data_IF_023115623475
#
_entry.id   IF_023115623475
#
_cell.length_a   1.000
_cell.length_b   1.000
_cell.length_c   1.000
_cell.angle_alpha   90.00
_cell.angle_beta   90.00
_cell.angle_gamma   90.00
#
_symmetry.space_group_name_H-M   'P 1'
#
loop_
_entity.id
_entity.type
_entity.pdbx_description
1 polymer ?
#
# COMPACT_ATOMS: atom_id res chain seq x y z
N UNK A 1 -4.75 -6.27 -30.22
CA UNK A 1 -3.62 -5.22 -29.68
C UNK A 1 -4.60 -4.62 -28.25
N UNK A 2 -3.21 -4.07 -27.18
CA UNK A 2 -3.42 -3.89 -26.19
C UNK A 2 -4.69 -2.41 -26.63
N UNK A 3 -5.86 -2.25 -25.46
CA UNK A 3 -6.35 -1.01 -25.63
C UNK A 3 -6.31 0.14 -24.54
N UNK A 4 -5.85 0.99 -25.53
CA UNK A 4 -5.06 2.15 -24.69
C UNK A 4 -6.14 3.69 -25.21
N UNK A 5 -6.03 4.86 -24.53
CA UNK A 5 -6.73 5.60 -23.63
C UNK A 5 -7.22 6.15 -25.45
N UNK A 6 -6.81 6.60 -26.96
CA UNK A 6 -7.12 6.86 -27.80
C UNK A 6 -8.17 5.92 -28.01
N UNK A 7 -8.07 4.60 -28.44
CA UNK A 7 -8.62 3.62 -28.81
C UNK A 7 -10.09 3.85 -28.17
N UNK A 8 -9.94 3.35 -26.95
CA UNK A 8 -11.43 3.38 -25.86
C UNK A 8 -12.48 4.74 -26.41
N UNK A 9 -11.30 5.99 -25.99
CA UNK A 9 -12.18 6.66 -26.75
C UNK A 9 -12.47 7.22 -28.01
N UNK A 10 -12.41 6.62 -28.88
CA UNK A 10 -12.65 6.78 -30.33
C UNK A 10 -13.93 5.82 -30.63
N UNK A 11 -13.84 4.57 -29.78
CA UNK A 11 -14.81 3.68 -29.69
C UNK A 11 -15.94 4.53 -29.23
N UNK A 12 -15.96 4.99 -28.26
CA UNK A 12 -16.88 5.95 -27.50
C UNK A 12 -17.73 7.02 -28.70
N UNK A 13 -16.71 7.51 -28.89
CA UNK A 13 -16.78 8.68 -30.05
C UNK A 13 -17.47 8.17 -31.14
N UNK A 14 -17.07 6.91 -31.51
CA UNK A 14 -17.77 6.20 -32.46
C UNK A 14 -19.03 5.79 -32.97
N UNK A 15 -19.74 5.75 -31.40
CA UNK A 15 -21.29 4.96 -31.33
C UNK A 15 -22.18 6.11 -31.08
N UNK A 16 -21.34 7.84 -31.00
CA UNK A 16 -21.96 9.02 -31.21
C UNK A 16 -22.31 9.40 -32.21
N UNK A 17 -21.42 8.53 -33.59
CA UNK A 17 -21.61 9.40 -35.00
C UNK A 17 -20.38 10.66 -35.03
N UNK A 18 -19.58 10.85 -34.29
CA UNK A 18 -18.14 12.15 -34.21
C UNK A 18 -17.19 11.64 -34.52
N UNK A 19 -16.48 12.81 -35.34
CA UNK A 19 -15.47 12.20 -35.74
C UNK A 19 -14.31 12.26 -34.75
N UNK A 20 -13.29 10.78 -34.79
CA UNK A 20 -12.37 9.97 -34.23
C UNK A 20 -11.39 11.01 -33.99
N UNK A 21 -10.71 11.05 -33.00
CA UNK A 21 -9.26 11.65 -32.11
C UNK A 21 -8.02 10.80 -33.60
N UNK A 22 -7.01 11.38 -33.91
CA UNK A 22 -6.08 11.59 -33.81
C UNK A 22 -4.64 11.45 -32.34
N UNK A 23 -3.64 10.29 -32.76
CA UNK A 23 -2.91 10.74 -31.66
C UNK A 23 -1.88 12.29 -31.59
N UNK A 24 -1.93 13.17 -32.68
CA UNK A 24 -1.32 14.23 -33.06
C UNK A 24 -2.45 15.57 -32.16
N UNK A 25 -3.81 15.33 -32.31
CA UNK A 25 -5.07 15.63 -31.68
C UNK A 25 -5.68 15.49 -30.68
N UNK A 26 -5.00 14.56 -29.54
CA UNK A 26 -5.96 13.93 -28.42
C UNK A 26 -5.66 14.78 -27.53
N UNK A 27 -4.63 15.31 -27.46
CA UNK A 27 -4.29 16.54 -26.24
C UNK A 27 -5.24 17.88 -25.94
N UNK A 28 -5.64 18.46 -27.50
CA UNK A 28 -6.10 19.19 -28.08
C UNK A 28 -7.66 19.29 -28.23
N UNK A 29 -8.16 18.22 -27.98
CA UNK A 29 -9.59 17.39 -28.28
C UNK A 29 -10.51 18.39 -27.89
N UNK A 30 -11.68 18.73 -28.28
CA UNK A 30 -12.83 19.96 -28.00
C UNK A 30 -14.35 19.36 -27.97
N UNK A 31 -14.91 20.28 -26.70
CA UNK A 31 -16.39 19.64 -26.90
C UNK A 31 -16.35 18.46 -26.53
N UNK A 32 -17.30 17.36 -27.30
CA UNK A 32 -17.98 15.86 -27.20
C UNK A 32 -16.48 15.26 -26.81
N UNK A 33 -15.51 15.73 -27.60
CA UNK A 33 -14.05 15.07 -27.93
C UNK A 33 -13.59 14.51 -26.17
N UNK A 34 -13.49 15.89 -25.59
CA UNK A 34 -13.25 15.81 -24.11
C UNK A 34 -14.13 15.05 -23.32
N UNK A 35 -15.20 15.69 -23.60
CA UNK A 35 -16.60 14.42 -22.78
C UNK A 35 -15.81 13.32 -22.42
N UNK A 36 -15.93 12.48 -24.41
CA UNK A 36 -15.75 11.20 -24.13
C UNK A 36 -14.38 10.29 -23.72
N UNK A 37 -13.58 11.70 -23.60
CA UNK A 37 -12.06 11.16 -22.98
C UNK A 37 -12.51 11.40 -21.18
N UNK A 38 -13.17 12.45 -21.01
CA UNK A 38 -13.74 11.87 -18.87
C UNK A 38 -14.56 11.19 -18.93
N UNK A 39 -14.93 10.50 -19.95
CA UNK A 39 -16.60 9.66 -19.89
C UNK A 39 -15.58 8.13 -19.22
N UNK A 40 -14.68 8.22 -20.56
CA UNK A 40 -13.86 6.64 -20.34
C UNK A 40 -13.00 6.53 -18.82
N UNK A 41 -12.53 7.66 -18.34
CA UNK A 41 -11.55 7.49 -17.02
C UNK A 41 -12.86 7.44 -16.03
N UNK A 42 -14.36 8.01 -16.01
CA UNK A 42 -15.12 8.00 -14.92
C UNK A 42 -15.65 6.56 -15.11
N UNK A 43 -15.97 5.79 -16.51
CA UNK A 43 -16.03 4.36 -16.23
C UNK A 43 -14.66 3.76 -15.70
N UNK A 44 -13.79 3.71 -15.88
CA UNK A 44 -12.90 3.22 -15.42
C UNK A 44 -12.64 3.09 -13.69
N UNK A 45 -13.19 4.43 -12.93
CA UNK A 45 -13.25 4.90 -11.83
C UNK A 45 -13.95 4.12 -11.02
N UNK A 46 -15.18 3.98 -12.02
CA UNK A 46 -16.43 3.27 -11.68
C UNK A 46 -16.73 1.88 -10.97
N UNK A 47 -16.31 1.40 -12.45
CA UNK A 47 -15.44 -0.15 -12.15
C UNK A 47 -14.75 -0.48 -11.10
N UNK A 48 -13.70 0.10 -10.75
CA UNK A 48 -12.75 0.40 -9.61
C UNK A 48 -13.62 0.18 -8.66
N UNK A 49 -14.35 1.37 -8.15
CA UNK A 49 -15.09 1.32 -7.16
C UNK A 49 -16.02 0.28 -6.72
N UNK A 50 -16.75 -0.61 -7.27
CA UNK A 50 -17.80 -1.34 -7.24
C UNK A 50 -17.19 -2.50 -6.77
N UNK A 51 -15.75 -2.73 -7.07
CA UNK A 51 -15.19 -3.95 -5.98
C UNK A 51 -13.93 -3.90 -5.66
N UNK A 52 -13.46 -4.35 -4.78
CA UNK A 52 -12.13 -3.97 -4.04
C UNK A 52 -11.18 -4.40 -4.32
N UNK A 53 -11.03 -6.34 -4.79
CA UNK A 53 -10.10 -7.09 -5.27
C UNK A 53 -10.10 -7.35 -6.46
N UNK A 54 -10.04 -6.63 -7.49
CA UNK A 54 -9.75 -7.20 -9.01
C UNK A 54 -8.35 -7.26 -8.35
N UNK A 55 -8.32 -8.94 -8.97
CA UNK A 55 -6.70 -9.37 -9.46
C UNK A 55 -5.77 -9.01 -10.35
N UNK A 56 -6.17 -8.19 -11.30
CA UNK A 56 -5.44 -6.92 -12.37
C UNK A 56 -5.02 -5.83 -11.29
N UNK A 57 -5.84 -5.73 -10.17
CA UNK A 57 -4.90 -4.37 -9.50
C UNK A 57 -4.24 -5.03 -8.25
N UNK A 58 -4.51 -6.14 -8.37
CA UNK A 58 -3.16 -6.74 -7.10
C UNK A 58 -1.92 -6.66 -7.10
N UNK A 59 -1.17 -5.69 -6.22
CA UNK A 59 0.58 -5.62 -6.33
C UNK A 59 0.62 -5.80 -5.10
N UNK A 60 1.98 -6.72 -5.21
CA UNK A 60 3.08 -6.72 -4.09
C UNK A 60 4.00 -6.10 -3.86
N UNK A 61 3.95 -5.44 -2.55
CA UNK A 61 4.84 -4.34 -2.30
C UNK A 61 6.31 -5.07 -1.93
N UNK A 62 7.06 -4.19 -1.39
CA UNK A 62 8.29 -4.69 -0.77
C UNK A 62 8.82 -3.13 -0.08
N UNK A 63 8.46 -3.21 1.13
CA UNK A 63 9.29 -2.00 1.87
C UNK A 63 10.47 -2.55 3.23
N UNK A 64 11.67 -1.64 2.94
CA UNK A 64 12.86 -1.66 4.21
C UNK A 64 12.54 -0.31 5.35
N UNK A 65 12.17 -1.53 6.32
CA UNK A 65 11.53 -1.01 7.39
C UNK A 65 13.51 -0.41 8.10
N UNK A 66 13.07 1.47 8.52
CA UNK A 66 14.35 1.31 9.23
C UNK A 66 14.21 1.47 10.70
N UNK A 67 14.99 0.96 11.52
CA UNK A 67 15.50 1.00 13.25
C UNK A 67 14.92 2.16 13.80
N UNK A 68 14.39 2.19 14.34
CA UNK A 68 13.52 2.65 15.76
C UNK A 68 12.08 3.64 14.61
N UNK A 69 11.79 3.34 13.92
CA UNK A 69 10.87 3.44 13.26
C UNK A 69 9.35 2.70 13.48
N UNK A 70 8.45 3.19 13.99
CA UNK A 70 7.00 2.30 14.56
C UNK A 70 5.98 2.71 13.46
N UNK A 71 6.16 3.93 13.27
CA UNK A 71 4.77 3.77 11.60
C UNK A 71 5.29 3.82 10.56
N UNK A 72 4.59 3.33 9.27
CA UNK A 72 4.66 3.46 8.17
C UNK A 72 3.59 3.36 7.88
N UNK A 73 3.68 4.04 6.28
CA UNK A 73 2.56 4.33 5.62
C UNK A 73 2.59 3.34 4.41
N UNK A 74 1.39 3.18 4.28
CA UNK A 74 0.62 2.84 2.73
C UNK A 74 1.20 3.23 1.60
N UNK A 75 1.21 3.11 0.64
CA UNK A 75 1.42 3.82 -0.95
C UNK A 75 0.24 4.55 -0.85
N UNK A 76 0.43 5.70 -1.48
CA UNK A 76 -0.75 6.21 -1.72
C UNK A 76 -2.14 6.11 -2.87
N UNK A 77 -1.74 5.13 -3.56
CA UNK A 77 -2.27 4.56 -4.73
C UNK A 77 -3.10 3.40 -3.99
N UNK A 78 -2.96 2.75 -2.99
CA UNK A 78 -3.16 1.55 -2.12
C UNK A 78 -4.87 2.16 -2.37
N UNK A 79 -5.97 0.78 -2.67
CA UNK A 79 -7.31 1.43 -1.69
C UNK A 79 -7.63 0.00 -0.63
N UNK A 80 -6.92 -0.89 -0.90
CA UNK A 80 -7.48 -1.90 0.15
C UNK A 80 -5.82 -2.97 0.46
N UNK A 81 -5.29 -3.01 1.46
CA UNK A 81 -4.47 -3.16 2.04
C UNK A 81 -4.51 -4.99 2.66
N UNK A 82 -4.45 -5.62 2.73
CA UNK A 82 -4.13 -7.32 3.23
C UNK A 82 -3.53 -7.76 4.44
N UNK A 83 -3.62 -7.45 5.15
CA UNK A 83 -2.80 -7.32 6.56
C UNK A 83 -2.64 -8.70 7.26
N UNK A 84 -3.05 -9.50 6.48
CA UNK A 84 -2.55 -11.34 6.57
C UNK A 84 -1.71 -11.77 5.85
N UNK A 85 -1.14 -11.11 4.52
CA UNK A 85 0.09 -10.95 3.86
C UNK A 85 1.25 -10.50 4.05
N UNK A 86 1.44 -9.35 5.27
CA UNK A 86 2.34 -9.22 6.12
C UNK A 86 3.68 -10.21 6.23
N UNK A 87 4.61 -10.32 5.75
CA UNK A 87 5.91 -11.10 6.01
C UNK A 87 7.17 -10.31 6.32
N UNK A 88 7.85 -10.97 7.41
CA UNK A 88 9.37 -9.92 6.80
C UNK A 88 10.24 -11.20 5.93
N UNK A 89 11.33 -10.90 5.24
CA UNK A 89 11.51 -11.60 4.66
C UNK A 89 13.07 -11.98 4.43
N UNK A 90 13.27 -13.21 4.85
CA UNK A 90 14.52 -14.18 5.70
C UNK A 90 15.96 -13.25 4.80
N UNK A 91 16.84 -13.13 5.63
CA UNK A 91 18.43 -12.47 5.39
C UNK A 91 19.44 -13.11 6.42
N UNK A 92 19.78 -14.09 5.31
CA UNK A 92 20.88 -14.68 5.95
C UNK A 92 22.04 -14.39 6.67
N UNK A 93 22.66 -12.88 5.62
CA UNK A 93 23.29 -12.15 6.20
C UNK A 93 23.45 -11.45 7.64
N UNK A 94 21.81 -11.10 7.67
CA UNK A 94 21.49 -10.42 9.04
C UNK A 94 20.74 -11.30 10.30
N UNK A 95 20.93 -12.56 9.79
CA UNK A 95 20.51 -13.75 11.12
C UNK A 95 18.78 -13.36 10.68
N UNK A 96 18.28 -12.97 9.91
CA UNK A 96 17.12 -12.83 9.97
C UNK A 96 16.05 -14.37 9.45
N UNK A 97 14.99 -14.98 10.12
CA UNK A 97 14.37 -15.64 9.86
C UNK A 97 12.95 -15.00 9.21
N UNK A 98 12.38 -15.22 7.80
CA UNK A 98 11.64 -14.58 7.33
C UNK A 98 10.13 -15.65 8.18
N UNK A 99 8.89 -14.65 8.14
CA UNK A 99 8.01 -14.95 8.88
C UNK A 99 6.88 -14.09 8.24
N UNK A 100 5.53 -14.44 8.53
CA UNK A 100 4.59 -14.01 8.77
C UNK A 100 4.00 -12.93 9.56
N UNK A 101 3.70 -12.10 9.99
CA UNK A 101 3.66 -10.88 10.80
C UNK A 101 2.07 -11.49 11.12
N UNK A 102 1.66 -11.24 12.65
CA UNK A 102 0.31 -11.30 13.30
C UNK A 102 -0.49 -10.03 13.17
N UNK A 103 -1.95 -10.19 12.62
CA UNK A 103 -2.79 -8.90 13.13
C UNK A 103 -2.76 -8.84 14.54
N UNK A 104 -2.25 -7.68 15.23
CA UNK A 104 -3.06 -7.24 16.26
C UNK A 104 -4.13 -5.93 16.14
N UNK A 105 -4.78 -5.61 16.93
CA UNK A 105 -5.66 -5.08 16.97
C UNK A 105 -5.17 -3.40 17.67
N UNK A 106 -5.49 -2.42 17.29
CA UNK A 106 -5.18 -1.22 17.07
C UNK A 106 -5.36 -0.69 18.63
N UNK A 107 -6.70 -1.03 19.12
CA UNK A 107 -7.04 -0.58 20.63
C UNK A 107 -5.83 -1.22 21.55
N UNK A 108 -6.06 -2.85 21.29
CA UNK A 108 -4.98 -3.69 22.39
C UNK A 108 -3.03 -2.82 22.51
N UNK A 109 -3.53 -2.48 21.00
CA UNK A 109 -1.50 -2.32 20.76
C UNK A 109 -1.78 -0.30 21.66
N UNK A 110 -2.76 0.14 21.73
CA UNK A 110 -2.77 1.90 23.02
C UNK A 110 -2.52 1.01 24.24
N UNK A 111 -3.72 -0.02 24.30
CA UNK A 111 -4.03 -0.55 25.74
C UNK A 111 -2.50 -1.24 26.43
N UNK A 112 -1.79 -1.83 25.61
CA UNK A 112 -0.48 -2.64 26.63
C UNK A 112 0.81 -2.41 25.72
N UNK A 113 0.75 -1.78 24.71
CA UNK A 113 2.07 -1.58 24.04
C UNK A 113 2.48 0.28 23.76
N UNK A 114 1.15 0.92 23.90
CA UNK A 114 1.88 2.76 22.63
C UNK A 114 3.09 2.81 23.73
N UNK A 115 3.56 2.58 25.10
CA UNK A 115 4.74 2.83 25.78
C UNK A 115 6.10 3.02 24.88
N UNK A 116 5.85 1.59 24.08
CA UNK A 116 7.19 1.72 23.23
C UNK A 116 7.46 2.70 22.49
N UNK A 117 7.04 3.74 21.96
CA UNK A 117 7.00 4.61 20.85
C UNK A 117 7.23 5.98 21.96
N UNK A 118 7.72 5.93 23.16
CA UNK A 118 8.05 6.59 24.40
C UNK A 118 9.37 6.53 24.49
N UNK A 119 9.90 5.22 24.08
CA UNK A 119 11.50 4.64 24.50
C UNK A 119 12.01 5.29 23.41
N UNK A 120 11.94 5.81 22.15
CA UNK A 120 12.65 6.28 21.11
C UNK A 120 12.90 7.57 21.25
N UNK A 121 14.39 7.64 21.59
CA UNK A 121 14.96 9.08 21.63
C UNK A 121 15.50 9.70 20.16
N UNK A 122 14.99 10.63 19.32
CA UNK A 122 15.13 11.45 18.23
C UNK A 122 15.80 12.41 18.34
N UNK A 123 16.42 12.73 17.16
CA UNK A 123 17.12 14.02 16.70
C UNK A 123 17.49 14.02 15.03
N UNK A 124 18.07 14.68 14.99
CA UNK A 124 18.54 14.86 13.29
C UNK A 124 20.56 15.19 13.19
N UNK A 125 20.79 14.83 12.36
CA UNK A 125 22.10 15.52 12.04
C UNK A 125 22.07 16.96 11.68
N UNK A 126 23.39 17.97 11.91
CA UNK A 126 23.45 19.40 11.73
C UNK A 126 24.21 19.90 10.44
N UNK A 127 25.46 18.66 10.22
CA UNK A 127 25.72 18.37 9.14
C UNK A 127 26.06 17.20 8.54
N UNK A 128 26.55 17.52 7.18
CA UNK A 128 27.19 15.70 6.71
C UNK A 128 28.07 15.00 7.50
N UNK A 129 27.99 14.17 7.04
CA UNK A 129 29.25 13.08 8.14
C UNK A 129 29.56 12.10 6.69
N UNK A 130 31.01 11.67 6.55
CA UNK A 130 31.78 10.42 6.40
C UNK A 130 31.45 9.66 7.01
N UNK A 131 31.91 8.19 6.40
CA UNK A 131 31.50 6.91 6.80
C UNK A 131 32.52 6.96 8.07
N UNK A 132 33.87 7.38 7.80
CA UNK A 132 34.99 6.84 8.54
C UNK A 132 34.67 8.21 10.43
N UNK A 133 34.03 8.84 10.06
CA UNK A 133 33.67 10.11 11.36
C UNK A 133 33.78 9.48 13.03
N UNK A 134 33.88 10.00 13.74
CA UNK A 134 34.38 9.28 15.05
C UNK A 134 33.64 10.39 15.72
N UNK A 135 33.11 11.08 15.42
CA UNK A 135 32.14 12.39 15.93
C UNK A 135 30.69 12.60 15.02
N UNK A 136 29.82 12.52 15.67
CA UNK A 136 28.76 12.32 15.01
C UNK A 136 27.82 13.70 15.35
N UNK A 137 27.70 14.85 14.65
CA UNK A 137 27.26 16.31 14.99
C UNK A 137 25.71 16.57 15.26
N UNK A 138 24.27 16.46 15.74
CA UNK A 138 22.85 16.71 15.82
C UNK A 138 22.26 18.07 16.04
N UNK A 139 21.29 18.33 16.23
CA UNK A 139 20.57 19.63 16.64
C UNK A 139 20.82 19.11 18.14
N UNK A 140 20.58 18.27 18.58
CA UNK A 140 20.75 18.09 20.63
C UNK A 140 20.76 16.71 20.39
N UNK A 141 21.30 16.16 21.95
CA UNK A 141 21.59 15.29 22.14
C UNK A 141 20.67 14.85 23.76
N UNK A 142 19.52 16.07 23.99
CA UNK A 142 19.05 16.32 25.41
C UNK A 142 17.90 14.81 25.20
N UNK A 143 17.95 13.92 25.85
CA UNK A 143 17.10 12.80 26.04
C UNK A 143 17.76 11.30 25.93
N UNK A 144 19.33 11.91 25.33
CA UNK A 144 20.02 10.11 24.63
C UNK A 144 21.24 10.12 25.96
N UNK A 145 21.20 9.13 25.52
CA UNK A 145 22.43 8.13 26.87
C UNK A 145 23.62 8.87 27.11
N UNK A 146 24.32 8.81 27.72
CA UNK A 146 25.62 9.36 28.04
C UNK A 146 26.85 8.66 27.08
N UNK A 147 26.29 7.31 26.90
CA UNK A 147 26.93 6.14 26.00
C UNK A 147 25.99 5.01 25.73
N UNK A 148 25.98 4.75 24.35
CA UNK A 148 25.36 3.68 23.52
C UNK A 148 25.07 3.15 22.01
N UNK A 149 24.24 3.23 21.50
CA UNK A 149 24.23 2.88 20.24
C UNK A 149 23.03 3.66 19.83
N UNK A 150 23.26 4.35 18.25
CA UNK A 150 22.61 4.94 17.61
C UNK A 150 22.07 4.66 16.42
N UNK A 151 21.04 4.62 15.81
CA UNK A 151 20.63 4.18 14.36
C UNK A 151 20.26 5.47 13.57
N UNK A 152 21.09 5.20 12.10
CA UNK A 152 21.27 6.43 11.57
C UNK A 152 20.54 6.09 9.72
N UNK A 153 19.62 5.90 9.76
CA UNK A 153 19.30 5.09 8.30
C UNK A 153 19.04 3.88 8.88
N UNK A 154 20.47 2.95 8.38
CA UNK A 154 20.28 1.83 7.88
C UNK A 154 21.72 0.93 8.83
N UNK A 155 22.41 2.22 9.15
CA UNK A 155 23.49 2.09 9.89
C UNK A 155 23.50 2.18 11.48
N UNK A 156 24.08 1.16 12.35
CA UNK A 156 23.93 1.06 13.48
C UNK A 156 25.22 1.32 14.14
N UNK A 157 25.84 2.68 14.73
CA UNK A 157 26.62 3.27 15.63
C UNK A 157 26.71 3.60 17.25
N UNK A 158 27.69 3.08 17.80
CA UNK A 158 28.35 3.00 19.17
C UNK A 158 28.91 4.63 19.26
N UNK A 159 28.83 4.72 20.81
CA UNK A 159 29.19 5.94 20.93
C UNK A 159 29.46 5.84 22.44
N UNK A 160 30.81 6.33 22.75
CA UNK A 160 31.08 6.55 24.29
C UNK A 160 31.32 7.39 24.78
N UNK A 161 30.65 9.08 24.53
CA UNK A 161 30.24 9.70 25.18
C UNK A 161 29.18 10.95 24.32
N UNK A 162 29.14 12.21 25.19
CA UNK A 162 27.51 13.08 24.60
C UNK A 162 28.46 14.43 25.11
N UNK A 163 27.67 15.25 24.42
CA UNK A 163 28.24 17.05 24.43
C UNK A 163 26.85 17.58 24.19
N UNK A 164 26.42 18.84 24.48
CA UNK A 164 24.98 18.93 23.67
C UNK A 164 24.59 18.66 22.66
N UNK A 165 25.66 18.50 21.76
CA UNK A 165 25.29 18.76 20.41
C UNK A 165 26.15 17.69 19.23
N UNK A 166 26.64 16.61 20.26
CA UNK A 166 28.01 16.06 19.49
C UNK A 166 27.45 14.35 20.24
N UNK A 167 27.50 13.45 19.70
CA UNK A 167 28.03 12.15 19.84
C UNK A 167 29.17 11.53 19.62
N UNK A 168 30.26 11.60 21.07
CA UNK A 168 32.38 11.14 20.50
C UNK A 168 32.45 9.68 20.85
N UNK A 169 33.31 9.28 20.40
CA UNK A 169 34.27 7.97 20.67
C UNK A 169 32.98 7.08 19.55
N UNK A 170 32.73 8.02 18.63
CA UNK A 170 31.89 6.71 17.19
C UNK A 170 32.10 5.80 16.76
N UNK A 171 31.81 4.15 16.91
CA UNK A 171 32.38 3.46 15.76
C UNK A 171 31.37 2.87 15.08
N UNK A 172 31.86 3.01 13.66
CA UNK A 172 30.78 3.10 12.31
C UNK A 172 30.68 1.54 12.00
N UNK A 173 29.43 1.34 11.46
CA UNK A 173 28.93 -0.13 10.82
C UNK A 173 29.45 -0.75 12.17
N UNK A 174 28.46 -0.66 13.03
CA UNK A 174 28.50 -1.44 14.11
C UNK A 174 27.58 -2.45 14.14
N UNK A 175 27.10 -3.76 15.18
CA UNK A 175 25.68 -4.94 14.83
C UNK A 175 25.71 -5.43 13.28
N UNK A 176 26.92 -5.33 12.61
CA UNK A 176 27.16 -6.10 11.40
C UNK A 176 26.11 -5.00 10.28
N UNK A 177 26.00 -3.71 10.68
CA UNK A 177 25.77 -3.06 9.48
C UNK A 177 27.14 -2.19 8.61
N UNK A 178 26.74 -1.81 7.33
CA UNK A 178 27.61 -0.98 6.62
C UNK A 178 27.96 0.50 7.29
N UNK A 179 28.92 0.91 7.63
CA UNK A 179 29.09 2.70 7.77
C UNK A 179 29.05 2.83 6.24
N UNK A 180 28.03 3.98 6.30
CA UNK A 180 27.63 5.17 4.69
C UNK A 180 27.71 6.86 5.23
N UNK A 181 27.89 7.55 4.07
CA UNK A 181 28.00 8.60 4.68
C UNK A 181 26.06 9.06 5.04
N UNK A 182 26.60 10.17 5.67
CA UNK A 182 25.15 10.70 6.35
C UNK A 182 24.71 11.92 6.27
N UNK A 183 23.72 12.57 5.68
CA UNK A 183 23.59 14.10 5.07
C UNK A 183 22.73 14.45 5.93
N UNK A 184 23.13 16.16 6.22
CA UNK A 184 22.66 16.25 7.27
C UNK A 184 21.08 16.77 7.01
N UNK A 185 20.92 16.76 8.53
CA UNK A 185 19.14 16.49 8.37
C UNK A 185 18.33 14.93 8.40
N UNK A 186 19.87 13.81 8.54
CA UNK A 186 19.28 12.80 8.73
C UNK A 186 18.66 12.55 10.18
N UNK A 187 17.55 11.97 10.65
CA UNK A 187 17.40 11.34 11.17
C UNK A 187 17.91 10.33 12.35
N UNK A 188 18.87 10.48 13.58
CA UNK A 188 19.42 9.73 14.08
C UNK A 188 18.47 9.44 15.80
N UNK A 189 18.24 8.03 15.81
CA UNK A 189 17.79 7.75 16.91
C UNK A 189 18.27 6.80 18.01
N UNK A 190 18.04 6.97 19.24
CA UNK A 190 18.24 5.90 20.26
C UNK A 190 17.20 5.34 20.54
N UNK A 191 17.18 4.00 21.19
CA UNK A 191 15.73 3.12 21.61
C UNK A 191 16.43 2.08 22.64
N UNK A 192 16.27 1.40 24.00
CA UNK A 192 16.19 0.22 24.67
C UNK A 192 15.14 -0.52 24.30
N UNK A 193 15.06 -1.96 23.53
CA UNK A 193 14.09 -2.45 23.11
C UNK A 193 14.41 -2.23 21.99
N UNK A 194 13.00 -2.58 21.25
CA UNK A 194 13.11 -3.28 19.67
C UNK A 194 13.57 -4.76 19.64
N UNK A 195 13.04 -5.42 18.27
CA UNK A 195 13.14 -6.53 18.25
C UNK A 195 13.03 -6.92 16.71
N UNK A 196 12.91 -7.79 16.20
CA UNK A 196 12.36 -8.55 15.04
C UNK A 196 10.48 -8.13 15.25
N UNK A 197 10.07 -7.78 14.10
CA UNK A 197 8.35 -7.68 14.18
C UNK A 197 8.16 -8.54 14.17
N UNK A 198 6.83 -8.71 15.13
CA UNK A 198 5.78 -9.94 14.74
C UNK A 198 4.40 -9.54 14.93
N UNK A 199 3.74 -8.26 15.17
CA UNK A 199 3.01 -7.87 14.66
C UNK A 199 2.63 -6.85 13.73
N UNK A 200 1.88 -6.76 12.34
CA UNK A 200 1.45 -5.51 12.34
C UNK A 200 0.22 -5.01 12.72
N UNK A 201 0.35 -3.83 12.87
CA UNK A 201 -1.50 -2.95 13.57
C UNK A 201 -1.64 -2.15 12.33
N UNK A 202 -2.99 -2.38 12.00
CA UNK A 202 -3.65 -0.98 11.10
C UNK A 202 -4.47 0.04 12.05
N UNK A 203 -3.64 1.37 11.59
CA UNK A 203 -4.01 2.58 12.18
C UNK A 203 -5.37 3.13 11.89
N UNK A 204 -5.84 3.90 12.66
CA UNK A 204 -7.19 4.81 12.25
C UNK A 204 -7.25 5.55 11.01
N UNK A 205 -6.00 5.91 10.50
CA UNK A 205 -5.36 6.61 9.65
C UNK A 205 -5.21 5.97 8.19
N UNK A 206 -5.72 4.11 8.22
CA UNK A 206 -5.71 3.51 7.43
C UNK A 206 -3.65 3.56 6.96
N UNK A 207 -2.76 3.88 8.06
CA UNK A 207 -1.12 2.89 7.95
C UNK A 207 -1.06 2.09 8.22
N UNK A 208 0.03 1.82 8.80
CA UNK A 208 0.69 0.54 9.80
C UNK A 208 1.34 0.83 10.62
N UNK A 209 2.18 0.18 11.43
CA UNK A 209 2.82 0.25 12.71
C UNK A 209 2.55 -1.53 12.80
N UNK A 210 3.90 -1.57 13.60
CA UNK A 210 5.20 -2.54 13.82
C UNK A 210 4.98 -2.69 15.58
N UNK A 211 4.81 -3.97 15.82
CA UNK A 211 5.29 -4.27 17.35
C UNK A 211 5.92 -5.53 17.17
N UNK A 212 6.98 -5.40 17.84
CA UNK A 212 7.68 -4.95 18.40
C UNK A 212 8.70 -3.69 17.03
N UNK A 213 9.24 -2.59 17.83
CA UNK A 213 9.69 -1.69 16.53
C UNK A 213 10.96 -2.24 16.09
N UNK A 214 11.28 -2.17 14.92
CA UNK A 214 12.38 -2.50 14.36
C UNK A 214 13.70 -2.26 14.69
N UNK A 215 14.61 -3.00 15.71
CA UNK A 215 15.82 -3.28 15.96
C UNK A 215 17.07 -2.61 14.89
N UNK A 216 16.25 -3.63 13.76
CA UNK A 216 17.77 -3.64 12.45
C UNK A 216 16.85 -3.16 11.40
N UNK A 217 17.42 -3.12 9.99
CA UNK A 217 16.46 -3.00 8.87
C UNK A 217 16.01 -4.13 8.12
N UNK A 218 14.63 -4.23 8.31
CA UNK A 218 14.04 -5.70 8.09
C UNK A 218 13.17 -5.45 6.69
N UNK A 219 13.80 -6.26 5.71
CA UNK A 219 12.79 -6.04 4.18
C UNK A 219 11.23 -6.74 5.22
N UNK A 220 9.88 -6.34 4.83
CA UNK A 220 8.79 -6.78 4.63
C UNK A 220 8.04 -7.02 3.55
N UNK A 221 7.38 -7.81 3.01
CA UNK A 221 6.70 -7.88 1.85
C UNK A 221 5.01 -7.86 1.94
N UNK A 222 3.81 -7.26 1.66
CA UNK A 222 2.77 -7.26 1.95
C UNK A 222 1.66 -6.99 0.39
N UNK A 223 0.63 -7.74 0.49
CA UNK A 223 -0.20 -7.43 -0.54
C UNK A 223 -1.28 -6.26 -0.70
N UNK A 224 -1.31 -5.36 -1.86
CA UNK A 224 -2.58 -4.42 -1.33
C UNK A 224 -2.95 -4.58 -2.96
N UNK A 225 -4.28 -3.79 -2.80
CA UNK A 225 -5.20 -3.46 -4.59
C UNK A 225 -5.11 -2.21 -4.66
N UNK A 226 -4.59 -1.83 -5.72
CA UNK A 226 -4.31 -0.42 -5.90
C UNK A 226 -5.66 0.15 -6.89
N UNK A 227 -5.50 1.59 -6.74
CA UNK A 227 -6.47 2.53 -7.20
C UNK A 227 -5.77 2.89 -8.93
N UNK A 228 -5.93 2.56 -9.37
CA UNK A 228 -5.88 2.93 -10.92
C UNK A 228 -5.65 4.59 -11.08
N UNK A 229 -4.16 5.16 -11.47
CA UNK A 229 -4.86 6.61 -11.87
C UNK A 229 -5.60 6.68 -12.75
N UNK A 230 -5.87 7.73 -12.97
CA UNK A 230 -6.85 8.21 -14.50
C UNK A 230 -5.92 8.35 -15.49
N UNK A 231 -6.09 7.53 -17.19
CA UNK A 231 -5.07 7.68 -18.27
C UNK A 231 -5.23 8.52 -18.99
N UNK A 232 -4.20 9.49 -18.97
CA UNK A 232 -4.12 11.22 -19.74
C UNK A 232 -3.44 10.75 -21.07
N UNK A 233 -2.23 10.29 -21.19
CA UNK A 233 -1.74 10.34 -22.82
C UNK A 233 -2.69 9.32 -23.03
N UNK A 234 -2.42 9.62 -25.22
CA UNK A 234 -3.00 8.88 -25.68
C UNK A 234 -2.93 7.13 -25.89
N UNK A 235 -1.66 7.21 -25.31
CA UNK A 235 -1.41 5.55 -25.78
C UNK A 235 -1.11 5.27 -24.78
N UNK A 236 -1.59 5.65 -23.46
CA UNK A 236 -2.15 5.01 -21.88
C UNK A 236 -3.05 3.87 -22.02
N UNK A 237 -2.70 2.88 -20.92
CA UNK A 237 -2.98 1.72 -21.41
C UNK A 237 -4.01 1.29 -19.50
N UNK A 238 -5.30 1.06 -19.51
CA UNK A 238 -5.96 0.71 -18.34
C UNK A 238 -5.35 -0.51 -17.86
N UNK A 239 -5.18 -0.92 -16.29
CA UNK A 239 -4.84 -2.37 -15.65
C UNK A 239 -6.01 -3.12 -16.11
N UNK A 240 -7.13 -2.69 -16.67
CA UNK A 240 -8.08 -3.79 -16.47
C UNK A 240 -7.84 -4.36 -17.94
N UNK A 241 -8.14 -5.53 -18.06
CA UNK A 241 -7.87 -6.72 -19.62
C UNK A 241 -8.56 -6.21 -20.89
N UNK A 242 -7.69 -6.43 -22.15
CA UNK A 242 -8.93 -6.03 -22.92
C UNK A 242 -9.90 -6.58 -23.33
N UNK A 243 -10.38 -8.01 -22.92
CA UNK A 243 -11.69 -8.47 -23.04
C UNK A 243 -12.77 -7.98 -22.24
N UNK A 244 -12.55 -7.16 -21.09
CA UNK A 244 -13.29 -5.99 -21.11
C UNK A 244 -13.49 -4.49 -21.55
N UNK A 245 -12.58 -4.11 -21.73
CA UNK A 245 -13.03 -3.00 -22.72
C UNK A 245 -14.15 -3.01 -23.07
N UNK A 246 -15.42 -3.93 -23.66
CA UNK A 246 -16.50 -3.43 -24.16
C UNK A 246 -17.22 -2.78 -22.63
N UNK A 247 -16.80 -3.30 -21.80
CA UNK A 247 -17.58 -2.70 -20.44
C UNK A 247 -17.39 -0.77 -20.17
N UNK A 248 -15.83 -1.34 -20.41
CA UNK A 248 -15.44 0.33 -20.09
C UNK A 248 -15.89 1.54 -20.88
N UNK A 249 -16.04 1.00 -22.58
CA UNK A 249 -17.20 1.46 -23.53
C UNK A 249 -18.50 1.87 -23.24
N UNK A 250 -19.53 0.54 -22.71
CA UNK A 250 -20.65 0.87 -22.08
C UNK A 250 -20.82 2.19 -21.12
N UNK A 251 -20.16 2.12 -20.36
CA UNK A 251 -20.00 2.79 -19.33
C UNK A 251 -19.92 4.10 -19.72
N UNK A 252 -18.75 4.54 -20.94
CA UNK A 252 -18.11 5.85 -21.35
C UNK A 252 -19.55 6.62 -22.10
N UNK A 253 -19.81 5.51 -23.09
CA UNK A 253 -21.03 5.59 -23.73
C UNK A 253 -22.60 6.24 -23.01
N UNK A 254 -22.58 5.31 -21.90
CA UNK A 254 -23.60 6.36 -20.71
C UNK A 254 -23.62 7.36 -20.53
N UNK A 255 -22.46 7.68 -19.67
CA UNK A 255 -21.67 8.99 -19.25
C UNK A 255 -22.00 10.37 -20.48
N UNK A 256 -21.54 9.93 -21.40
CA UNK A 256 -21.40 11.00 -22.26
C UNK A 256 -23.14 11.02 -22.99
N UNK A 257 -24.11 10.25 -22.82
CA UNK A 257 -25.81 10.30 -23.16
C UNK A 257 -26.23 10.82 -21.68
N UNK A 258 -25.71 10.98 -20.81
CA UNK A 258 -26.17 11.40 -19.46
C UNK A 258 -25.79 12.89 -19.45
N UNK A 259 -24.65 13.12 -20.25
CA UNK A 259 -24.30 14.67 -20.32
C UNK A 259 -25.09 15.30 -21.53
N UNK A 260 -25.55 14.84 -22.72
CA UNK A 260 -26.31 15.33 -23.52
C UNK A 260 -27.79 15.24 -23.33
N UNK A 261 -28.21 15.12 -22.10
CA UNK A 261 -29.49 14.81 -21.51
C UNK A 261 -30.76 13.42 -22.07
N UNK A 262 -30.05 12.96 -22.54
CA UNK A 262 -30.49 11.68 -23.95
C UNK A 262 -30.97 10.33 -22.28
N UNK A 263 -32.01 10.85 -21.55
CA UNK A 263 -32.11 9.55 -20.71
C UNK A 263 -32.40 8.14 -20.80
N UNK A 264 -33.29 8.22 -22.53
CA UNK A 264 -33.64 6.49 -22.75
C UNK A 264 -31.99 6.11 -23.25
N UNK A 265 -31.65 6.43 -23.53
CA UNK A 265 -29.84 6.30 -24.64
C UNK A 265 -29.30 5.51 -22.84
N UNK A 266 -29.00 6.52 -22.10
CA UNK A 266 -28.37 6.61 -20.80
C UNK A 266 -28.72 5.48 -20.12
N UNK A 267 -29.77 5.28 -20.17
CA UNK A 267 -30.86 4.17 -19.42
C UNK A 267 -30.17 2.90 -19.70
N UNK A 268 -30.22 2.45 -21.31
CA UNK A 268 -29.85 1.33 -21.69
C UNK A 268 -28.36 0.97 -21.66
N UNK A 269 -27.56 1.81 -21.80
CA UNK A 269 -26.25 1.47 -21.85
C UNK A 269 -26.12 1.76 -20.58
N UNK A 270 -26.38 2.36 -19.80
CA UNK A 270 -25.70 2.85 -18.34
C UNK A 270 -26.59 0.53 -17.84
N UNK A 271 -27.45 0.07 -17.97
CA UNK A 271 -27.45 -1.30 -17.93
C UNK A 271 -26.98 -2.34 -18.10
N UNK A 272 -26.32 -1.82 -19.64
CA UNK A 272 -25.68 -2.77 -20.14
C UNK A 272 -23.87 -2.98 -19.53
N UNK A 273 -23.76 -1.98 -18.80
CA UNK A 273 -22.37 -1.26 -18.28
C UNK A 273 -22.81 -2.35 -16.71
N UNK A 274 -23.82 -1.95 -16.13
CA UNK A 274 -23.58 -2.45 -14.90
C UNK A 274 -23.86 -4.37 -15.36
N UNK A 275 -24.29 -4.72 -16.16
CA UNK A 275 -24.76 -5.62 -16.24
C UNK A 275 -23.27 -6.44 -16.39
N UNK A 276 -22.44 -6.11 -17.56
CA UNK A 276 -21.18 -5.75 -17.45
C UNK A 276 -19.74 -5.90 -16.80
N UNK A 277 -20.24 -5.48 -15.72
CA UNK A 277 -19.69 -5.24 -14.30
C UNK A 277 -19.83 -6.47 -13.11
N UNK A 278 -21.09 -6.76 -13.33
CA UNK A 278 -21.66 -8.21 -12.91
C UNK A 278 -21.07 -9.30 -13.69
N UNK A 279 -20.77 -9.60 -14.74
CA UNK A 279 -19.95 -10.26 -15.09
C UNK A 279 -18.50 -10.57 -15.05
N UNK A 280 -18.03 -9.20 -15.22
CA UNK A 280 -16.37 -9.38 -15.15
C UNK A 280 -16.27 -9.54 -13.35
N UNK A 281 -17.11 -9.64 -12.28
CA UNK A 281 -16.73 -9.95 -11.07
C UNK A 281 -16.97 -11.42 -11.03
N UNK A 282 -18.09 -12.29 -11.13
CA UNK A 282 -18.34 -13.49 -11.75
C UNK A 282 -17.18 -14.05 -11.96
N UNK A 283 -16.44 -13.43 -13.05
CA UNK A 283 -15.38 -14.37 -14.04
C UNK A 283 -13.76 -14.30 -13.23
N UNK A 284 -13.94 -12.97 -12.72
CA UNK A 284 -12.58 -12.73 -12.01
C UNK A 284 -12.28 -12.74 -10.72
N UNK A 285 -13.52 -12.76 -9.91
CA UNK A 285 -13.35 -12.99 -8.30
C UNK A 285 -13.74 -14.63 -8.19
N UNK A 286 -12.65 -15.47 -7.71
CA UNK A 286 -12.79 -16.55 -6.92
C UNK A 286 -13.83 -16.33 -5.34
N UNK A 287 -14.73 -16.62 -6.02
CA UNK A 287 -16.00 -16.65 -4.57
C UNK A 287 -15.53 -18.86 -3.89
N UNK A 288 -14.75 -19.04 -4.59
CA UNK A 288 -14.88 -20.27 -3.84
C UNK A 288 -13.83 -20.49 -2.63
N UNK A 289 -12.92 -19.75 -2.44
CA UNK A 289 -12.12 -19.24 -1.54
C UNK A 289 -13.02 -18.13 -0.46
N UNK A 290 -14.68 -18.07 -0.51
CA UNK A 290 -15.08 -18.14 0.53
C UNK A 290 -16.40 -19.48 0.62
N UNK A 291 -15.08 -20.21 1.31
CA UNK A 291 -16.15 -21.36 1.64
C UNK A 291 -16.84 -20.73 3.33
N UNK A 292 -18.30 -20.00 3.40
CA UNK A 292 -18.26 -20.04 4.67
C UNK A 292 -18.75 -21.47 5.41
N UNK A 293 -17.80 -21.91 6.14
CA UNK A 293 -17.69 -22.70 7.11
C UNK A 293 -18.88 -21.89 8.22
N UNK A 294 -20.36 -22.14 8.05
CA UNK A 294 -21.23 -21.67 8.69
C UNK A 294 -20.81 -22.50 9.97
N UNK A 295 -20.05 -21.99 11.05
CA UNK A 295 -20.63 -22.58 12.63
C UNK A 295 -21.65 -22.69 12.62
N UNK A 296 -22.78 -23.66 12.57
CA UNK A 296 -24.00 -23.02 13.61
C UNK A 296 -23.70 -24.17 15.38
N UNK A 297 -23.50 -23.20 16.22
CA UNK A 297 -23.38 -23.57 17.77
C UNK A 297 -25.06 -24.76 17.47
N UNK A 298 -24.69 -25.84 17.66
CA UNK A 298 -26.01 -26.79 18.02
C UNK A 298 -25.88 -26.49 20.02
N UNK A 299 -26.98 -25.56 20.40
CA UNK A 299 -27.11 -25.27 21.38
C UNK A 299 -28.40 -26.49 21.90
N UNK A 300 -27.83 -27.63 22.11
CA UNK A 300 -28.44 -29.02 22.49
C UNK A 300 -28.20 -29.48 23.49
N UNK A 301 -28.44 -29.04 25.40
CA UNK A 301 -28.77 -29.97 25.68
C UNK A 301 -27.23 -31.19 26.18
N UNK A 302 -26.65 -30.51 27.31
CA UNK A 302 -25.81 -31.51 27.56
C UNK A 302 -25.85 -33.11 27.20
N UNK A 303 -25.09 -33.04 26.18
CA UNK A 303 -23.70 -34.80 26.18
C UNK A 303 -22.77 -34.69 25.97
N UNK A 304 -21.54 -34.46 25.74
CA UNK A 304 -20.46 -34.58 25.61
C UNK A 304 -20.47 -35.67 24.18
N UNK A 305 -20.01 -34.97 23.10
CA UNK A 305 -19.55 -35.13 21.79
C UNK A 305 -19.12 -34.19 21.18
N UNK A 306 -17.80 -34.06 21.32
CA UNK A 306 -16.85 -33.52 20.30
C UNK A 306 -16.88 -33.46 19.01
N UNK A 307 -18.26 -34.05 18.46
CA UNK A 307 -18.14 -34.34 17.11
C UNK A 307 -18.05 -33.10 16.20
N UNK A 308 -17.55 -32.14 15.94
CA UNK A 308 -17.74 -31.11 14.46
C UNK A 308 -17.77 -31.79 13.16
N UNK A 309 -19.43 -31.98 12.92
CA UNK A 309 -19.84 -32.22 11.52
C UNK A 309 -19.70 -30.92 10.86
N UNK A 310 -18.78 -31.64 10.13
CA UNK A 310 -18.95 -30.31 8.73
C UNK A 310 -19.36 -30.88 8.06
N UNK A 311 -20.30 -30.29 7.37
CA UNK A 311 -21.45 -30.43 6.25
C UNK A 311 -20.90 -29.54 5.29
N UNK A 312 -20.03 -29.81 3.92
CA UNK A 312 -19.90 -28.87 2.90
C UNK A 312 -21.53 -29.21 2.12
N UNK A 313 -22.05 -28.60 2.03
CA UNK A 313 -23.22 -28.04 0.82
C UNK A 313 -22.55 -27.58 -0.57
#
# INVERSE_FOLDING_TARGET
MAENYLTLTNKVIARLNEVALTSSNFSNARGIQVQCQNAVNEAIRYINQKEFQYPFNHVTDTEVLTAGVVRYSVPSTSKTVDYNTFRIIKNSTLGIAGGNLKILNYNDYVNHFITQEDEINSTTTSVSHTDSDTTITVVSTTGFDSAGTLFVGNEEITYTGTTSTTFTGCTRGAGNTTASSIDSGTTVTQFDGGGVPEFVIRTPDNNYLLYPFPKKSYTIKYDYFSFPNDLSAFDDTTTIPDRFAAVIIDGATSFVYQYRGETQQYQLNFNRFEQGIKNMQTLLINRFDYVRSTYIPQSGSGSNSSTLNLRVS
#
